data_IF_010288221561
#
_entry.id   IF_010288221561
#
_cell.length_a   1.000
_cell.length_b   1.000
_cell.length_c   1.000
_cell.angle_alpha   90.00
_cell.angle_beta   90.00
_cell.angle_gamma   90.00
#
_symmetry.space_group_name_H-M   'P 1'
#
loop_
_entity.id
_entity.type
_entity.pdbx_description
1 polymer ?
#
# COMPACT_ATOMS: atom_id res chain seq x y z
N UNK A 1 -41.38 -3.66 -6.46
CA UNK A 1 -40.90 -2.59 -5.86
C UNK A 1 -41.02 -3.49 -4.50
N UNK A 2 -39.94 -4.20 -4.04
CA UNK A 2 -40.46 -5.26 -2.75
C UNK A 2 -39.95 -3.47 -1.55
N UNK A 3 -40.51 -3.03 -0.85
CA UNK A 3 -40.14 -2.00 0.41
C UNK A 3 -39.13 -2.72 1.64
N UNK A 4 -37.76 -3.69 1.12
CA UNK A 4 -37.01 -3.88 2.02
C UNK A 4 -36.94 -2.74 2.99
N UNK A 5 -36.63 -3.22 4.17
CA UNK A 5 -36.89 -2.23 5.47
C UNK A 5 -35.20 -1.97 5.15
N UNK A 6 -35.02 -0.93 5.73
CA UNK A 6 -33.25 -0.17 5.33
C UNK A 6 -32.30 -1.07 6.68
N UNK A 7 -32.51 -1.05 7.46
CA UNK A 7 -32.06 -2.40 8.19
C UNK A 7 -31.57 -3.52 7.59
N UNK A 8 -32.40 -4.26 7.00
CA UNK A 8 -32.27 -5.37 6.20
C UNK A 8 -31.50 -5.39 4.91
N UNK A 9 -31.92 -3.76 3.92
CA UNK A 9 -30.23 -3.61 3.20
C UNK A 9 -28.96 -3.28 3.81
N UNK A 10 -28.79 -2.50 4.82
CA UNK A 10 -27.69 -2.63 5.35
C UNK A 10 -26.99 -4.07 6.10
N UNK A 11 -27.69 -5.04 6.33
CA UNK A 11 -27.61 -5.91 7.05
C UNK A 11 -26.73 -6.77 5.69
N UNK A 12 -27.53 -6.90 4.56
CA UNK A 12 -27.36 -7.54 3.24
C UNK A 12 -26.16 -6.84 2.63
N UNK A 13 -25.88 -5.63 2.49
CA UNK A 13 -24.77 -5.21 2.23
C UNK A 13 -23.47 -5.26 2.49
N UNK A 14 -23.29 -5.33 4.49
CA UNK A 14 -22.43 -5.40 5.09
C UNK A 14 -21.91 -6.99 5.22
N UNK A 15 -23.08 -7.56 5.68
CA UNK A 15 -22.67 -8.93 5.88
C UNK A 15 -22.12 -9.86 4.36
N UNK A 16 -22.71 -9.35 3.06
CA UNK A 16 -21.67 -9.72 2.09
C UNK A 16 -20.86 -9.14 1.73
N UNK A 17 -20.70 -7.97 2.11
CA UNK A 17 -19.12 -7.45 1.46
C UNK A 17 -18.31 -8.27 2.91
N UNK A 18 -18.23 -8.87 4.05
CA UNK A 18 -17.80 -9.47 4.99
C UNK A 18 -17.74 -11.31 4.50
N UNK A 19 -18.83 -11.55 4.14
CA UNK A 19 -19.16 -12.67 3.47
C UNK A 19 -17.66 -13.13 2.22
N UNK A 20 -17.97 -12.09 1.21
CA UNK A 20 -17.06 -11.76 -0.12
C UNK A 20 -15.91 -11.71 0.26
N UNK A 21 -15.27 -11.01 1.29
CA UNK A 21 -13.70 -10.57 2.14
C UNK A 21 -13.28 -11.98 2.38
N UNK A 22 -14.11 -12.69 3.00
CA UNK A 22 -13.78 -13.76 3.88
C UNK A 22 -13.35 -15.21 2.34
N UNK A 23 -13.93 -15.06 1.60
CA UNK A 23 -13.67 -16.04 0.31
C UNK A 23 -12.58 -15.79 -0.18
N UNK A 24 -11.23 -14.35 0.01
CA UNK A 24 -10.11 -14.49 -0.42
C UNK A 24 -10.32 -13.48 -1.22
N UNK A 25 -11.31 -13.02 -2.22
CA UNK A 25 -11.38 -12.81 -3.40
C UNK A 25 -11.31 -10.63 -3.01
N UNK A 26 -10.74 -10.76 -4.73
CA UNK A 26 -10.73 -9.21 -4.54
C UNK A 26 -11.32 -8.14 -4.29
N UNK A 27 -11.08 -7.20 -3.01
CA UNK A 27 -11.88 -6.53 -2.18
C UNK A 27 -12.84 -5.79 -2.96
N UNK A 28 -11.68 -5.12 -4.22
CA UNK A 28 -12.77 -4.53 -4.93
C UNK A 28 -13.90 -4.83 -5.82
N UNK A 29 -14.21 -6.43 -6.31
CA UNK A 29 -15.15 -7.20 -6.80
C UNK A 29 -16.13 -7.78 -5.85
N UNK A 30 -15.74 -7.98 -4.58
CA UNK A 30 -16.62 -8.00 -3.34
C UNK A 30 -17.46 -6.99 -3.36
N UNK A 31 -16.84 -5.30 -2.80
CA UNK A 31 -17.73 -4.16 -2.69
C UNK A 31 -18.62 -4.25 -4.25
N UNK A 32 -17.72 -3.85 -5.15
CA UNK A 32 -18.81 -3.76 -6.59
C UNK A 32 -19.59 -4.74 -6.66
N UNK A 33 -19.73 -5.66 -6.97
CA UNK A 33 -20.34 -6.86 -7.37
C UNK A 33 -21.60 -6.58 -5.85
N UNK A 34 -21.37 -6.50 -5.01
CA UNK A 34 -22.33 -6.68 -4.25
C UNK A 34 -23.31 -5.06 -3.87
N UNK A 35 -22.60 -3.85 -4.17
CA UNK A 35 -23.42 -2.74 -4.51
C UNK A 35 -23.89 -2.77 -6.00
N UNK A 36 -23.39 -3.24 -6.96
CA UNK A 36 -23.90 -3.84 -8.47
C UNK A 36 -25.46 -4.61 -8.09
N UNK A 37 -25.26 -5.78 -7.08
CA UNK A 37 -26.44 -6.36 -6.83
C UNK A 37 -27.78 -5.77 -6.14
N UNK A 38 -27.57 -5.24 -4.87
CA UNK A 38 -28.25 -4.52 -4.44
C UNK A 38 -28.68 -3.35 -5.47
N UNK A 39 -28.18 -2.66 -5.78
CA UNK A 39 -28.43 -1.68 -6.78
C UNK A 39 -29.55 -2.34 -8.12
N UNK A 40 -29.55 -3.33 -8.55
CA UNK A 40 -29.86 -3.64 -9.40
C UNK A 40 -31.17 -4.29 -8.66
N UNK A 41 -31.49 -4.62 -7.67
CA UNK A 41 -32.83 -5.15 -7.12
C UNK A 41 -33.45 -4.17 -6.55
N UNK A 42 -33.00 -2.91 -5.99
CA UNK A 42 -33.34 -1.62 -5.59
C UNK A 42 -33.91 -0.50 -6.28
N UNK A 43 -33.18 -0.41 -7.42
CA UNK A 43 -33.31 0.80 -7.98
C UNK A 43 -33.66 0.57 -9.84
N UNK A 44 -33.54 -1.05 -10.12
CA UNK A 44 -33.15 -1.63 -11.46
C UNK A 44 -32.22 -1.37 -12.18
N UNK A 45 -31.92 -2.26 -13.45
CA UNK A 45 -30.79 -2.31 -14.15
C UNK A 45 -30.40 -0.80 -14.34
N UNK A 46 -30.89 -0.01 -15.06
CA UNK A 46 -31.23 0.76 -15.78
C UNK A 46 -30.28 2.51 -15.43
N UNK A 47 -30.81 2.66 -13.57
CA UNK A 47 -30.60 3.32 -13.12
C UNK A 47 -29.50 2.90 -11.74
N UNK A 48 -29.22 1.62 -11.65
CA UNK A 48 -27.81 1.00 -11.31
C UNK A 48 -26.65 1.38 -12.14
N UNK A 49 -26.60 1.09 -13.21
CA UNK A 49 -25.91 1.28 -14.87
C UNK A 49 -25.49 2.82 -14.64
N UNK A 50 -26.71 3.68 -14.99
CA UNK A 50 -26.20 5.07 -14.53
C UNK A 50 -25.44 5.45 -13.95
N UNK A 51 -25.64 5.57 -12.54
CA UNK A 51 -24.93 5.73 -11.43
C UNK A 51 -23.80 4.96 -11.23
N UNK A 52 -23.41 3.64 -11.91
CA UNK A 52 -22.07 3.19 -11.89
C UNK A 52 -21.03 4.06 -12.86
N UNK A 53 -21.73 3.87 -13.83
CA UNK A 53 -20.70 4.73 -15.36
C UNK A 53 -20.54 6.20 -14.49
N UNK A 54 -21.35 7.24 -14.10
CA UNK A 54 -21.10 8.35 -13.49
C UNK A 54 -20.20 8.35 -12.69
N UNK A 55 -20.30 7.25 -11.90
CA UNK A 55 -19.01 7.38 -10.46
C UNK A 55 -17.86 7.06 -11.12
N UNK A 56 -17.55 6.14 -12.27
CA UNK A 56 -16.25 5.14 -12.80
C UNK A 56 -16.09 6.67 -13.66
N UNK A 57 -16.78 7.57 -14.49
CA UNK A 57 -16.31 8.96 -14.82
C UNK A 57 -16.23 9.78 -14.05
N UNK A 58 -16.52 9.78 -12.81
CA UNK A 58 -15.51 10.83 -11.77
C UNK A 58 -14.90 10.39 -11.57
N UNK A 59 -14.47 9.26 -11.48
CA UNK A 59 -12.83 8.74 -10.62
C UNK A 59 -12.10 8.91 -11.38
N UNK A 60 -12.19 8.29 -13.22
CA UNK A 60 -11.30 8.45 -14.45
C UNK A 60 -10.78 9.82 -14.34
N UNK A 61 -11.75 10.74 -13.89
CA UNK A 61 -11.24 12.32 -14.37
C UNK A 61 -10.97 12.85 -12.64
N UNK A 62 -10.39 12.23 -11.78
CA UNK A 62 -9.88 12.62 -10.49
C UNK A 62 -8.33 13.59 -11.02
N UNK A 63 -8.52 14.51 -10.33
CA UNK A 63 -7.13 15.08 -10.56
C UNK A 63 -5.98 14.51 -9.52
N UNK A 64 -6.57 13.87 -8.60
CA UNK A 64 -5.44 13.29 -7.68
C UNK A 64 -4.44 12.15 -8.09
N UNK A 65 -5.52 11.13 -8.60
CA UNK A 65 -5.25 9.87 -9.01
C UNK A 65 -4.32 10.14 -10.50
N UNK A 66 -3.68 11.32 -10.75
CA UNK A 66 -2.84 11.93 -11.73
C UNK A 66 -1.69 11.66 -11.02
N UNK A 67 -1.18 11.67 -9.66
CA UNK A 67 -0.21 11.44 -8.99
C UNK A 67 0.27 10.03 -8.71
N UNK A 68 -0.31 9.45 -8.82
CA UNK A 68 -0.17 7.58 -8.62
C UNK A 68 0.38 7.16 -10.00
N UNK A 69 0.22 7.42 -11.42
CA UNK A 69 1.44 7.16 -12.27
C UNK A 69 2.84 8.06 -12.13
N UNK A 70 2.56 9.58 -11.88
CA UNK A 70 3.67 9.85 -11.09
C UNK A 70 4.49 9.26 -10.35
N UNK A 71 4.35 8.67 -8.96
CA UNK A 71 4.94 8.45 -8.22
C UNK A 71 5.25 6.77 -8.44
N UNK A 72 4.36 6.21 -9.44
CA UNK A 72 5.27 4.64 -10.14
C UNK A 72 6.34 5.16 -11.02
N UNK A 73 6.18 6.33 -11.90
CA UNK A 73 7.58 6.51 -12.64
C UNK A 73 8.84 6.77 -11.88
N UNK A 74 8.54 7.68 -10.71
CA UNK A 74 9.81 7.97 -10.03
C UNK A 74 10.28 6.47 -9.32
N UNK A 75 9.34 5.91 -8.37
CA UNK A 75 9.63 4.73 -7.83
C UNK A 75 10.64 3.97 -9.29
N UNK A 76 10.12 3.53 -10.28
CA UNK A 76 10.56 2.54 -11.35
C UNK A 76 11.95 3.01 -12.36
N UNK A 77 11.70 4.72 -12.07
CA UNK A 77 12.99 4.96 -12.06
C UNK A 77 14.55 4.94 -11.37
N UNK A 78 13.88 5.18 -9.89
CA UNK A 78 14.91 4.87 -9.24
C UNK A 78 15.53 3.71 -9.02
N UNK A 79 14.37 2.48 -8.65
CA UNK A 79 14.81 1.38 -9.07
C UNK A 79 15.58 0.82 -10.30
N UNK A 80 15.22 1.10 -11.47
CA UNK A 80 16.41 0.99 -12.70
C UNK A 80 17.81 1.99 -12.99
N UNK A 81 17.67 2.92 -11.68
CA UNK A 81 19.12 3.58 -11.62
C UNK A 81 20.15 2.82 -11.18
N UNK A 82 19.94 1.63 -10.55
CA UNK A 82 20.23 0.95 -9.45
C UNK A 82 21.28 1.48 -7.94
N UNK A 83 20.60 3.10 -7.90
CA UNK A 83 21.19 3.87 -6.94
C UNK A 83 20.46 3.21 -5.42
N UNK A 84 19.16 2.73 -5.25
CA UNK A 84 19.21 1.62 -4.08
C UNK A 84 20.02 0.15 -3.62
N UNK A 85 20.72 -0.09 -4.92
CA UNK A 85 21.38 -1.26 -4.62
C UNK A 85 22.96 -0.66 -4.15
N UNK A 86 22.99 0.53 -5.10
CA UNK A 86 24.81 1.23 -4.56
C UNK A 86 24.58 1.28 -3.02
N UNK A 87 23.51 2.49 -2.78
CA UNK A 87 23.43 2.67 -1.11
C UNK A 87 23.23 1.67 -0.05
N UNK A 88 22.59 0.75 -0.68
CA UNK A 88 22.81 -0.89 0.34
C UNK A 88 24.13 -1.66 0.07
N UNK A 89 25.06 -1.56 -0.58
CA UNK A 89 26.51 -2.13 -0.47
C UNK A 89 26.93 -0.76 0.53
N UNK A 90 27.37 0.21 0.79
CA UNK A 90 27.41 1.49 1.01
C UNK A 90 27.15 0.64 2.55
N UNK A 91 25.53 0.96 2.88
CA UNK A 91 25.54 0.56 4.34
C UNK A 91 26.09 -0.77 4.71
N UNK A 92 26.17 -1.65 4.10
CA UNK A 92 26.60 -2.55 4.15
C UNK A 92 27.91 -2.70 4.87
N UNK A 93 28.91 -2.29 4.61
CA UNK A 93 30.24 -1.75 4.96
C UNK A 93 30.25 -1.17 6.18
N UNK A 94 28.87 -0.12 5.88
CA UNK A 94 29.16 0.94 7.27
C UNK A 94 28.73 -0.23 8.02
N UNK A 95 28.04 -0.91 8.33
CA UNK A 95 27.04 -1.37 9.35
C UNK A 95 28.13 -3.00 9.69
N UNK A 96 29.15 -3.64 9.16
CA UNK A 96 29.95 -4.88 8.86
C UNK A 96 30.92 -4.84 10.18
N UNK A 97 30.99 -4.28 10.92
CA UNK A 97 31.48 -4.50 12.61
C UNK A 97 30.66 -4.64 13.69
N UNK A 98 28.85 -4.25 13.47
CA UNK A 98 28.28 -4.66 14.68
C UNK A 98 27.59 -5.85 14.39
N UNK A 99 27.09 -6.57 15.39
CA UNK A 99 26.59 -7.66 16.20
C UNK A 99 24.94 -7.72 15.64
N UNK A 100 24.49 -7.90 14.63
CA UNK A 100 23.16 -7.73 13.79
C UNK A 100 22.82 -6.49 12.97
N UNK A 101 24.33 -5.95 12.33
CA UNK A 101 24.02 -4.87 11.73
C UNK A 101 23.38 -5.01 10.38
N UNK A 102 23.53 -6.68 9.35
CA UNK A 102 23.04 -6.66 8.47
C UNK A 102 21.13 -6.72 8.51
N UNK A 103 20.82 -6.67 9.75
CA UNK A 103 19.59 -6.40 10.06
C UNK A 103 18.90 -4.64 10.29
N UNK A 104 19.89 -4.40 10.64
CA UNK A 104 19.66 -3.06 11.00
C UNK A 104 20.07 -2.22 9.54
N UNK A 105 21.03 -2.69 8.79
CA UNK A 105 21.28 -2.10 6.93
C UNK A 105 20.20 -2.14 6.38
N UNK A 106 19.02 -3.29 6.66
CA UNK A 106 17.61 -4.30 6.26
C UNK A 106 16.90 -2.95 6.46
N UNK A 107 16.96 -2.55 7.78
CA UNK A 107 15.67 -1.37 8.16
C UNK A 107 16.50 -0.43 7.76
N UNK A 108 17.28 0.51 7.85
CA UNK A 108 17.69 1.61 7.66
C UNK A 108 17.39 1.24 5.89
N UNK A 109 18.01 0.19 5.14
CA UNK A 109 17.48 0.57 3.36
C UNK A 109 15.87 0.64 3.46
N UNK A 110 15.39 -0.53 4.04
CA UNK A 110 13.98 -0.51 3.84
C UNK A 110 13.06 1.10 4.15
N UNK A 111 13.36 1.76 4.61
CA UNK A 111 13.24 3.55 5.06
C UNK A 111 13.65 4.33 3.70
N UNK A 112 14.89 4.00 3.21
CA UNK A 112 14.92 4.70 2.37
C UNK A 112 13.99 4.68 1.30
N UNK A 113 14.15 3.29 0.76
CA UNK A 113 13.36 2.89 -0.57
C UNK A 113 11.96 3.14 -0.04
N UNK A 114 11.28 2.73 1.36
CA UNK A 114 9.94 3.33 1.62
C UNK A 114 9.90 4.66 1.18
N UNK A 115 10.56 5.65 1.57
CA UNK A 115 10.31 6.84 0.81
C UNK A 115 10.58 7.44 -0.77
N UNK A 116 10.66 6.22 -1.39
CA UNK A 116 10.56 6.21 -2.84
C UNK A 116 9.84 5.63 -3.57
N UNK A 117 9.49 4.25 -3.23
CA UNK A 117 9.13 3.20 -3.87
C UNK A 117 7.11 4.01 -2.96
N UNK A 118 7.13 3.90 -2.37
CA UNK A 118 5.15 4.55 -2.10
C UNK A 118 4.31 3.32 -1.55
N UNK A 119 4.90 2.07 -1.95
CA UNK A 119 4.18 0.76 -1.98
C UNK A 119 4.80 -0.39 -1.55
N UNK A 120 4.05 -0.99 -0.80
CA UNK A 120 4.37 -2.44 0.40
C UNK A 120 5.23 -3.37 -0.31
N UNK A 121 4.20 -3.95 -1.23
CA UNK A 121 4.43 -4.93 -2.20
C UNK A 121 6.20 -5.01 -3.13
N UNK A 122 6.86 -3.45 -3.59
CA UNK A 122 7.84 -2.99 -4.35
C UNK A 122 8.50 -3.35 -3.63
N UNK A 123 9.04 -2.68 -1.85
CA UNK A 123 9.69 -2.45 -1.14
C UNK A 123 10.05 -4.09 -0.37
N UNK A 124 9.30 -4.56 -0.42
CA UNK A 124 9.43 -6.05 0.51
C UNK A 124 10.00 -7.03 -0.40
N UNK A 125 10.02 -6.55 -1.96
CA UNK A 125 10.36 -7.47 -2.56
C UNK A 125 11.46 -7.17 -3.17
N UNK A 126 11.87 -5.81 -3.21
CA UNK A 126 13.39 -5.70 -3.47
C UNK A 126 14.35 -5.69 -2.13
N UNK A 127 14.12 -5.40 -1.24
CA UNK A 127 14.14 -5.98 0.16
C UNK A 127 14.33 -7.92 0.34
N UNK A 128 13.63 -8.13 -0.03
CA UNK A 128 13.84 -10.09 -0.26
C UNK A 128 14.42 -10.41 -1.07
N UNK A 129 14.81 -9.69 -2.14
CA UNK A 129 15.88 -10.03 -3.36
C UNK A 129 17.24 -9.45 -3.19
N UNK A 130 17.71 -8.91 -2.45
CA UNK A 130 18.89 -8.65 -2.01
C UNK A 130 19.08 -8.59 -0.64
N UNK A 131 18.57 -8.29 0.78
CA UNK A 131 18.59 -8.41 1.91
C UNK A 131 18.38 -9.74 2.34
N UNK A 132 17.20 -10.40 2.26
CA UNK A 132 17.42 -12.00 2.71
C UNK A 132 18.14 -13.11 2.22
N UNK A 133 18.28 -13.16 0.90
CA UNK A 133 19.60 -14.28 0.92
C UNK A 133 21.03 -14.29 1.77
N UNK A 134 21.54 -12.79 1.78
CA UNK A 134 22.73 -12.34 2.06
C UNK A 134 22.68 -12.44 3.54
N UNK A 135 21.74 -12.38 4.30
CA UNK A 135 21.56 -12.58 5.85
C UNK A 135 21.37 -14.28 6.50
N UNK A 136 20.58 -14.77 5.49
CA UNK A 136 20.43 -16.29 5.30
C UNK A 136 21.99 -16.83 5.35
N UNK A 137 22.21 -16.77 4.01
CA UNK A 137 23.93 -17.14 4.06
C UNK A 137 24.81 -16.94 5.33
N UNK A 138 24.44 -16.03 6.02
CA UNK A 138 25.11 -15.78 7.10
C UNK A 138 25.02 -16.13 8.33
N UNK A 139 24.07 -16.74 8.60
CA UNK A 139 23.54 -17.86 9.25
C UNK A 139 22.67 -17.27 10.17
N UNK A 140 21.93 -15.68 9.84
CA UNK A 140 20.72 -15.43 10.74
C UNK A 140 19.65 -16.44 10.59
N UNK A 141 18.81 -16.26 11.64
CA UNK A 141 17.82 -16.75 11.93
C UNK A 141 16.91 -15.88 11.24
N UNK A 142 15.92 -17.73 9.93
CA UNK A 142 15.38 -17.04 9.31
C UNK A 142 14.21 -16.41 9.18
N UNK A 143 13.26 -16.78 10.47
CA UNK A 143 12.36 -15.51 11.01
C UNK A 143 12.60 -14.11 11.41
N UNK A 144 13.90 -13.93 11.89
CA UNK A 144 14.29 -12.70 12.08
C UNK A 144 14.73 -12.06 10.60
N UNK A 145 15.20 -12.94 9.77
CA UNK A 145 15.69 -11.57 8.86
C UNK A 145 14.56 -11.61 8.13
N UNK A 146 13.00 -12.69 8.13
CA UNK A 146 12.15 -12.43 7.05
C UNK A 146 11.15 -11.00 7.94
N UNK A 147 11.77 -11.19 8.99
CA UNK A 147 10.92 -10.13 9.62
C UNK A 147 11.65 -8.97 10.00
N UNK A 148 12.72 -9.02 9.86
CA UNK A 148 13.60 -6.83 9.39
C UNK A 148 13.28 -6.67 7.89
N UNK A 149 13.16 -8.02 6.93
CA UNK A 149 12.75 -7.82 5.91
C UNK A 149 11.32 -6.89 5.70
N UNK A 150 10.35 -7.70 6.28
CA UNK A 150 8.98 -7.40 6.46
C UNK A 150 8.63 -5.66 7.24
N UNK A 151 9.44 -5.64 8.11
CA UNK A 151 9.30 -4.47 8.92
C UNK A 151 9.69 -3.34 8.71
N UNK A 152 10.86 -3.23 7.70
CA UNK A 152 12.02 -2.18 7.13
C UNK A 152 10.94 -1.98 5.61
N UNK A 153 10.17 -3.13 4.96
CA UNK A 153 9.58 -2.72 3.59
C UNK A 153 8.40 -2.72 3.79
N UNK A 154 7.50 -2.71 4.99
CA UNK A 154 6.10 -2.17 4.88
C UNK A 154 6.36 -0.51 5.63
N UNK A 155 7.13 0.14 5.70
CA UNK A 155 7.31 1.31 6.52
C UNK A 155 7.16 2.33 5.08
N UNK A 156 7.06 1.51 3.70
CA UNK A 156 6.61 2.06 2.21
C UNK A 156 5.20 2.19 2.10
N UNK A 157 4.51 2.23 3.07
CA UNK A 157 2.89 3.16 3.10
C UNK A 157 3.52 4.62 3.75
N UNK A 158 4.29 4.48 4.64
CA UNK A 158 3.90 5.64 5.46
C UNK A 158 5.18 7.01 5.77
N UNK A 159 6.57 6.42 4.99
CA UNK A 159 7.30 7.35 4.67
C UNK A 159 7.33 8.07 3.72
N UNK A 160 7.16 9.47 3.82
CA UNK A 160 6.47 10.48 1.93
C UNK A 160 8.25 9.76 0.99
N UNK A 161 7.44 9.80 -0.24
CA UNK A 161 6.43 9.88 -0.69
C UNK A 161 5.87 8.59 -0.81
N UNK A 162 4.41 8.80 -0.19
CA UNK A 162 3.39 7.34 0.01
C UNK A 162 2.30 7.82 -1.06
N UNK A 163 1.82 6.91 -2.23
CA UNK A 163 0.84 6.50 -2.80
C UNK A 163 -0.51 6.82 -1.78
N UNK A 164 -0.72 5.66 -0.84
CA UNK A 164 -1.49 5.52 0.11
C UNK A 164 -1.71 6.83 0.85
N UNK A 165 -1.07 7.47 1.18
CA UNK A 165 -1.06 9.10 1.80
C UNK A 165 -1.82 10.08 0.31
N UNK A 166 -1.40 9.96 -0.61
CA UNK A 166 -2.02 10.85 -1.68
C UNK A 166 -3.53 10.57 -2.15
N UNK A 167 -3.87 9.18 -1.82
CA UNK A 167 -5.09 8.86 -1.82
C UNK A 167 -6.07 9.09 -1.02
N UNK A 168 -5.30 8.64 -0.02
CA UNK A 168 -6.29 8.66 1.11
C UNK A 168 -6.55 10.60 1.49
N UNK A 169 -5.65 10.94 1.51
CA UNK A 169 -5.75 12.50 2.35
C UNK A 169 -7.31 12.84 1.65
N UNK A 170 -7.91 13.30 0.12
CA UNK A 170 -8.45 13.53 -0.17
C UNK A 170 -9.68 12.68 -0.24
N UNK A 171 -9.92 11.84 0.63
CA UNK A 171 -10.77 11.27 0.99
C UNK A 171 -11.75 11.21 2.43
N UNK A 172 -10.26 11.79 3.25
CA UNK A 172 -10.61 12.02 4.47
C UNK A 172 -10.86 13.63 4.73
N UNK A 173 -11.27 13.97 3.43
CA UNK A 173 -10.93 15.76 3.41
C UNK A 173 -9.64 16.42 3.98
N UNK A 174 -8.48 15.97 3.80
CA UNK A 174 -7.14 16.68 4.16
C UNK A 174 -6.29 17.11 3.20
N UNK A 175 -5.58 17.50 3.35
CA UNK A 175 -4.49 18.66 2.50
C UNK A 175 -3.63 17.36 2.38
N UNK A 176 -3.19 16.64 1.50
CA UNK A 176 -2.37 16.06 1.09
C UNK A 176 -0.71 16.21 1.57
N UNK A 177 -0.46 17.48 1.64
CA UNK A 177 0.81 18.04 1.93
C UNK A 177 1.16 17.83 3.36
N UNK A 178 -0.37 18.46 4.16
CA UNK A 178 -0.13 17.79 5.81
C UNK A 178 -0.13 16.85 6.07
N UNK A 179 -0.53 15.93 5.19
CA UNK A 179 -0.71 14.75 5.27
C UNK A 179 0.90 13.94 5.28
N UNK A 180 1.42 13.95 4.17
CA UNK A 180 3.02 13.91 4.06
C UNK A 180 3.72 14.18 4.99
N UNK A 181 3.60 15.30 5.83
CA UNK A 181 4.43 16.15 6.75
C UNK A 181 4.36 15.30 7.81
N UNK A 182 3.36 15.47 8.16
CA UNK A 182 2.86 14.41 9.42
C UNK A 182 3.10 13.09 9.46
N UNK A 183 3.16 12.41 8.44
CA UNK A 183 3.88 10.89 8.72
C UNK A 183 4.98 10.64 8.35
N UNK A 184 5.95 11.73 8.18
CA UNK A 184 7.62 11.64 8.79
C UNK A 184 7.54 11.38 9.87
N UNK A 185 7.17 11.95 10.73
CA UNK A 185 7.61 11.49 12.52
C UNK A 185 7.50 9.95 12.76
N UNK A 186 5.82 10.37 12.52
CA UNK A 186 5.97 8.73 12.92
C UNK A 186 6.41 7.42 12.48
N UNK A 187 6.49 7.48 10.99
CA UNK A 187 7.37 6.91 9.97
C UNK A 187 8.63 6.67 10.66
N UNK A 188 9.67 7.63 10.84
CA UNK A 188 10.80 7.31 11.24
C UNK A 188 10.85 7.14 13.03
N UNK A 189 9.90 7.38 13.50
CA UNK A 189 10.20 6.60 14.48
C UNK A 189 9.14 5.01 15.03
N UNK A 190 8.91 4.13 13.78
CA UNK A 190 8.81 3.09 13.50
C UNK A 190 9.75 2.17 13.04
N UNK A 191 10.86 3.24 12.07
CA UNK A 191 12.07 2.69 11.73
C UNK A 191 13.40 2.92 12.43
N UNK A 192 13.15 3.41 13.91
CA UNK A 192 14.36 3.32 14.78
C UNK A 192 14.03 3.48 16.50
#
# INVERSE_FOLDING_TARGET
>A
MIELSPELISFIMLGGILAGVLTGYPLALAIGGIALWMGIYLFGPALTFEIFYSRSYDMLNNYILLAVPGFVLMGSVLEHSGAAEGVFEELYVWFAGLRGGLALATIILGTIVAATVGVIAASVTLLTLTALPSMVKRGYDRALAAGAVCAGGSLGILIPPSIMLVIYGPMANLSVGKMLLGAVMPGLFLSF
#
